data_IF_111100197715
#
_entry.id   IF_111100197715
#
_cell.length_a   1.000
_cell.length_b   1.000
_cell.length_c   1.000
_cell.angle_alpha   90.00
_cell.angle_beta   90.00
_cell.angle_gamma   90.00
#
_symmetry.space_group_name_H-M   'P 1'
#
loop_
_entity.id
_entity.type
_entity.pdbx_description
1 polymer ?
#
# COMPACT_ATOMS: atom_id res chain seq x y z
N UNK A 1 4.11 23.35 -5.47
CA UNK A 1 2.89 22.13 -5.28
C UNK A 1 3.40 20.74 -5.69
N UNK A 2 4.56 20.79 -6.22
CA UNK A 2 5.36 19.09 -5.89
C UNK A 2 5.38 18.46 -4.22
N UNK A 3 5.59 19.53 -3.42
CA UNK A 3 5.27 18.50 -1.92
C UNK A 3 3.84 18.03 -1.41
N UNK A 4 2.95 18.58 -2.25
CA UNK A 4 1.77 18.08 -2.70
C UNK A 4 1.68 16.99 -2.65
N UNK A 5 1.89 16.41 -3.81
CA UNK A 5 1.52 15.36 -4.56
C UNK A 5 2.10 13.82 -4.02
N UNK A 6 3.21 14.28 -3.22
CA UNK A 6 3.98 13.80 -2.10
C UNK A 6 3.10 12.90 -1.35
N UNK A 7 2.33 13.67 -0.51
CA UNK A 7 1.27 13.21 0.28
C UNK A 7 0.17 12.36 -0.55
N UNK A 8 -0.02 12.83 -1.71
CA UNK A 8 -1.14 11.66 -2.25
C UNK A 8 -0.65 10.30 -3.05
N UNK A 9 0.64 10.56 -2.79
CA UNK A 9 1.35 9.22 -3.80
C UNK A 9 1.48 8.19 -2.16
N UNK A 10 1.39 6.79 -2.90
CA UNK A 10 1.19 5.59 -1.87
C UNK A 10 2.37 5.24 -1.70
N UNK A 11 3.53 5.28 -0.64
CA UNK A 11 4.69 4.92 -1.22
C UNK A 11 5.53 2.87 -1.49
N UNK A 12 4.44 2.25 -1.69
CA UNK A 12 4.40 1.09 -2.32
C UNK A 12 4.34 1.01 -3.74
N UNK A 13 3.50 1.51 -4.58
CA UNK A 13 3.61 1.59 -6.04
C UNK A 13 3.92 3.03 -6.14
N UNK A 14 4.10 3.92 -5.34
CA UNK A 14 5.02 5.48 -5.81
C UNK A 14 4.08 5.97 -6.48
N UNK A 15 2.56 5.45 -6.82
CA UNK A 15 1.25 5.94 -7.72
C UNK A 15 0.62 7.05 -6.67
N UNK A 16 -0.58 7.51 -7.27
CA UNK A 16 -1.57 8.22 -6.65
C UNK A 16 -2.38 6.98 -6.44
N UNK A 17 -2.47 7.12 -4.66
CA UNK A 17 -3.68 6.31 -3.93
C UNK A 17 -4.87 6.03 -4.63
N UNK A 18 -4.89 4.63 -4.45
CA UNK A 18 -6.46 3.84 -5.09
C UNK A 18 -7.28 3.80 -3.89
N UNK A 19 -8.43 3.61 -3.12
CA UNK A 19 -8.46 3.26 -2.12
C UNK A 19 -7.84 3.01 -0.94
N UNK A 20 -7.30 4.09 -0.33
CA UNK A 20 -6.20 4.60 0.98
C UNK A 20 -6.83 3.55 2.11
N UNK A 21 -6.62 2.69 2.26
CA UNK A 21 -6.83 1.56 3.43
C UNK A 21 -5.75 2.04 4.42
N UNK A 22 -6.21 2.07 6.14
CA UNK A 22 -6.12 2.58 7.13
C UNK A 22 -4.84 1.65 8.09
N UNK A 23 -4.08 1.05 7.78
CA UNK A 23 -3.36 0.52 9.34
C UNK A 23 -3.71 1.17 10.44
N UNK A 24 -3.82 0.43 11.60
CA UNK A 24 -3.56 0.29 12.88
C UNK A 24 -2.54 1.51 13.38
N UNK A 25 -1.37 1.37 12.24
CA UNK A 25 -0.22 2.38 13.08
C UNK A 25 -0.24 4.07 12.07
N UNK A 26 -2.08 4.15 11.57
CA UNK A 26 -2.45 5.08 10.96
C UNK A 26 -1.58 5.80 9.46
N UNK A 27 -1.18 4.42 8.98
CA UNK A 27 -0.38 4.42 8.00
C UNK A 27 -1.48 4.17 6.77
N UNK A 28 -1.55 4.78 5.57
CA UNK A 28 -2.37 4.42 4.18
C UNK A 28 -1.67 3.87 3.16
N UNK A 29 -1.98 2.78 2.56
CA UNK A 29 -1.62 2.16 1.63
C UNK A 29 -2.77 1.70 0.55
N UNK A 30 -2.61 1.64 -0.72
CA UNK A 30 -3.43 1.31 -1.54
C UNK A 30 -3.96 -0.24 -1.16
N UNK A 31 -5.53 -0.08 -0.98
CA UNK A 31 -6.46 -1.50 -1.23
C UNK A 31 -5.16 -3.30 -1.54
N UNK A 32 -5.70 -2.63 -3.15
CA UNK A 32 -5.05 -3.76 -4.05
C UNK A 32 -4.32 -2.96 -5.56
N UNK A 33 -3.36 -3.64 -5.63
CA UNK A 33 -2.66 -4.63 -5.46
C UNK A 33 -1.37 -4.63 -4.26
N UNK A 34 -1.16 -3.35 -3.47
CA UNK A 34 -0.08 -2.97 -2.44
C UNK A 34 -0.59 -3.50 -0.80
N UNK A 35 -1.45 -3.25 -0.54
CA UNK A 35 -1.52 -4.28 1.19
C UNK A 35 -1.83 -5.71 0.55
N UNK A 36 -2.44 -6.26 -0.60
CA UNK A 36 -2.71 -7.45 -0.72
C UNK A 36 -1.21 -8.28 -0.83
N UNK A 37 -0.45 -7.48 -1.67
CA UNK A 37 1.17 -7.98 -1.64
C UNK A 37 2.05 -7.81 -0.55
N UNK A 38 1.46 -6.44 0.47
CA UNK A 38 2.12 -6.69 2.16
C UNK A 38 1.75 -8.23 3.00
N UNK A 39 0.77 -9.04 2.50
CA UNK A 39 -0.08 -9.76 3.12
C UNK A 39 1.06 -11.16 3.58
N UNK A 40 1.30 -11.36 5.03
CA UNK A 40 1.93 -12.95 5.11
C UNK A 40 0.85 -13.15 5.35
N UNK A 41 0.54 -14.30 4.54
CA UNK A 41 -1.01 -15.39 4.90
C UNK A 41 -0.73 -16.53 5.53
N UNK A 42 0.45 -17.19 6.16
CA UNK A 42 0.86 -17.93 6.81
C UNK A 42 0.50 -17.31 8.33
N UNK A 43 1.23 -15.99 8.46
CA UNK A 43 1.01 -15.49 9.48
C UNK A 43 -0.51 -14.64 10.03
N UNK A 44 -1.46 -14.43 9.00
CA UNK A 44 -2.00 -13.83 9.20
C UNK A 44 -1.97 -12.41 9.81
N UNK A 45 -0.90 -11.74 9.00
CA UNK A 45 -0.37 -10.34 9.27
C UNK A 45 0.21 -9.05 8.14
N UNK A 46 0.11 -8.17 8.08
CA UNK A 46 0.97 -6.90 7.51
C UNK A 46 1.80 -6.38 8.02
N UNK A 47 2.98 -6.02 7.69
CA UNK A 47 4.12 -5.13 8.04
C UNK A 47 4.21 -4.28 7.24
N UNK A 48 3.97 -2.71 8.11
CA UNK A 48 3.88 -1.73 7.82
C UNK A 48 5.15 -1.15 7.07
N UNK A 49 5.15 -0.55 5.73
CA UNK A 49 6.49 -0.65 4.93
C UNK A 49 6.94 1.01 5.80
N UNK A 50 6.10 1.83 6.28
CA UNK A 50 6.57 3.46 7.11
C UNK A 50 7.42 3.04 8.15
N UNK A 51 6.56 2.06 9.19
CA UNK A 51 6.86 2.05 10.27
C UNK A 51 7.50 0.58 11.14
N UNK A 52 7.24 -0.48 10.26
CA UNK A 52 7.58 -1.86 10.32
C UNK A 52 6.72 -2.63 11.50
N UNK A 53 5.69 -1.71 11.86
CA UNK A 53 4.83 -1.83 12.96
C UNK A 53 3.76 -3.52 12.44
N UNK A 54 3.44 -4.31 12.65
CA UNK A 54 2.96 -5.30 12.39
C UNK A 54 1.53 -5.36 13.13
N UNK A 55 0.47 -6.13 12.20
CA UNK A 55 -0.84 -5.79 12.64
C UNK A 55 -1.81 -6.97 12.01
N UNK A 56 -2.50 -7.53 12.49
CA UNK A 56 -3.88 -8.44 12.36
C UNK A 56 -4.06 -8.46 11.22
N UNK A 57 -4.56 -8.86 10.30
CA UNK A 57 -5.30 -8.90 8.85
C UNK A 57 -6.73 -9.69 10.05
N UNK A 58 -7.93 -8.47 9.82
CA UNK A 58 -9.27 -8.73 9.87
C UNK A 58 -10.04 -10.07 8.94
N UNK A 59 -11.12 -10.80 9.68
CA UNK A 59 -11.49 -11.94 8.85
C UNK A 59 -11.17 -11.70 7.53
N UNK A 60 -12.10 -10.83 6.81
CA UNK A 60 -12.58 -10.35 5.87
C UNK A 60 -11.21 -10.06 4.87
N UNK A 61 -9.97 -10.09 5.19
CA UNK A 61 -9.30 -9.56 4.43
C UNK A 61 -8.82 -8.00 4.80
N UNK A 62 -8.06 -7.31 3.70
CA UNK A 62 -7.44 -6.10 3.69
C UNK A 62 -8.38 -5.29 3.11
N UNK A 63 -9.20 -5.47 2.48
CA UNK A 63 -10.49 -4.70 2.06
C UNK A 63 -11.48 -4.58 3.48
N UNK A 64 -11.19 -4.90 4.57
CA UNK A 64 -12.08 -4.51 6.03
C UNK A 64 -11.22 -3.68 7.05
N UNK A 65 -9.80 -3.14 6.93
CA UNK A 65 -9.19 -2.19 7.23
C UNK A 65 -10.41 -0.98 6.69
N UNK A 66 -10.11 0.00 7.75
CA UNK A 66 -11.25 1.42 7.43
C UNK A 66 -10.41 2.31 5.86
N UNK A 67 -11.13 2.82 5.52
CA UNK A 67 -10.67 3.86 4.25
C UNK A 67 -10.40 4.96 4.57
N UNK A 68 -9.64 5.46 4.50
CA UNK A 68 -8.85 7.20 4.72
C UNK A 68 -9.75 7.98 4.09
N UNK A 69 -10.73 8.28 4.63
CA UNK A 69 -11.69 9.05 3.84
C UNK A 69 -11.54 10.46 3.82
N UNK A 70 -10.56 10.88 4.58
CA UNK A 70 -9.81 12.22 3.93
C UNK A 70 -8.94 12.12 3.10
N UNK A 71 -7.74 10.93 3.12
CA UNK A 71 -7.00 11.52 1.93
C UNK A 71 -8.06 11.22 0.84
N UNK A 72 -8.60 10.41 0.82
CA UNK A 72 -9.67 10.19 -0.29
C UNK A 72 -10.33 11.60 -0.89
N UNK A 73 -11.08 12.37 -0.43
CA UNK A 73 -11.38 13.78 -0.51
C UNK A 73 -10.03 14.57 -0.87
N UNK A 74 -8.93 14.51 -0.43
CA UNK A 74 -7.94 15.38 -1.06
C UNK A 74 -7.32 14.78 -2.49
N UNK A 75 -7.54 13.74 -2.78
CA UNK A 75 -7.53 13.07 -3.97
C UNK A 75 -8.42 13.53 -5.30
N UNK A 76 -9.67 14.04 -4.80
CA UNK A 76 -11.27 14.06 -5.47
C UNK A 76 -10.44 15.55 -5.66
N UNK A 77 -10.12 16.60 -4.45
CA UNK A 77 -9.92 17.88 -4.55
C UNK A 77 -8.70 18.33 -5.67
N UNK A 78 -7.75 17.40 -5.85
CA UNK A 78 -6.82 18.01 -6.36
C UNK A 78 -6.99 17.65 -7.99
N UNK A 79 -7.61 16.66 -8.21
CA UNK A 79 -8.17 16.62 -9.48
C UNK A 79 -8.88 17.59 -10.06
N UNK A 80 -10.14 18.37 -8.88
CA UNK A 80 -11.01 19.52 -9.23
C UNK A 80 -9.94 20.65 -9.55
N UNK A 81 -8.89 20.72 -9.03
CA UNK A 81 -7.97 22.24 -9.00
C UNK A 81 -7.25 21.62 -10.20
N UNK A 82 -6.35 20.82 -10.18
CA UNK A 82 -5.85 20.14 -11.70
C UNK A 82 -6.07 20.35 -12.93
N UNK A 83 -7.18 19.56 -12.59
CA UNK A 83 -7.77 18.88 -13.87
C UNK A 83 -7.19 17.76 -14.36
N UNK A 84 -6.03 17.33 -13.66
CA UNK A 84 -5.00 15.86 -13.82
C UNK A 84 -6.04 14.76 -13.43
N UNK A 85 -6.24 13.79 -14.06
CA UNK A 85 -7.03 12.57 -13.81
C UNK A 85 -5.81 11.83 -13.78
N UNK A 86 -5.82 10.62 -12.62
CA UNK A 86 -4.83 9.74 -12.80
C UNK A 86 -4.81 8.83 -14.24
N UNK A 87 -3.19 8.52 -14.17
CA UNK A 87 -3.10 7.82 -15.42
C UNK A 87 -3.51 6.57 -15.56
N UNK A 88 -4.43 6.28 -16.42
CA UNK A 88 -5.04 4.70 -16.62
C UNK A 88 -3.96 3.41 -16.68
N UNK A 89 -3.03 3.82 -16.71
CA UNK A 89 -1.57 2.70 -16.97
C UNK A 89 -0.77 2.66 -15.94
N UNK A 90 -1.26 3.92 -14.63
CA UNK A 90 -0.61 3.16 -13.41
C UNK A 90 -1.24 2.07 -12.43
N UNK A 91 -2.66 1.62 -13.24
CA UNK A 91 -2.40 0.42 -12.37
C UNK A 91 -1.70 -0.83 -12.97
N UNK A 92 -0.91 -0.58 -13.96
CA UNK A 92 -0.01 -1.58 -13.79
C UNK A 92 1.25 -1.06 -12.88
N UNK A 93 1.63 -0.10 -12.69
CA UNK A 93 2.93 0.00 -12.06
C UNK A 93 2.45 -0.33 -10.38
N UNK A 94 1.16 -0.37 -9.77
CA UNK A 94 1.17 -1.25 -8.78
C UNK A 94 1.10 -2.35 -9.00
N UNK A 95 0.50 -3.32 -9.95
CA UNK A 95 0.57 -4.49 -9.90
C UNK A 95 2.45 -5.46 -9.94
N UNK A 96 3.26 -4.40 -10.77
CA UNK A 96 4.56 -4.90 -10.90
C UNK A 96 5.53 -4.55 -9.75
N UNK A 97 4.95 -3.49 -8.91
CA UNK A 97 5.66 -3.29 -7.77
C UNK A 97 5.13 -3.98 -6.49
N UNK A 98 4.10 -4.63 -6.62
CA UNK A 98 3.36 -5.77 -5.67
C UNK A 98 4.59 -6.77 -5.97
N UNK A 99 4.68 -7.51 -7.26
CA UNK A 99 5.10 -8.56 -7.33
C UNK A 99 6.88 -8.18 -6.98
N UNK A 100 7.24 -7.54 -7.20
CA UNK A 100 9.10 -6.98 -6.59
C UNK A 100 8.63 -7.61 -4.83
N UNK A 101 7.99 -7.35 -4.50
CA UNK A 101 7.84 -6.31 -2.99
C UNK A 101 7.81 -8.26 -2.47
N UNK A 102 6.95 -9.12 -3.14
CA UNK A 102 6.68 -10.05 -3.22
C UNK A 102 7.81 -11.42 -3.26
N UNK A 103 8.99 -11.13 -3.81
CA UNK A 103 10.14 -11.21 -4.47
C UNK A 103 10.85 -11.66 -3.16
N UNK A 104 11.04 -10.18 -2.86
CA UNK A 104 12.21 -9.79 -1.99
C UNK A 104 11.58 -10.35 -0.32
N UNK A 105 10.59 -10.21 0.01
CA UNK A 105 10.13 -11.34 1.19
C UNK A 105 10.70 -12.52 1.42
N UNK A 106 10.44 -13.44 -0.08
CA UNK A 106 10.74 -14.79 -0.10
C UNK A 106 11.92 -14.82 0.38
N UNK A 107 13.11 -13.75 -0.52
CA UNK A 107 14.59 -13.94 -0.22
C UNK A 107 14.74 -13.84 1.47
N UNK A 108 13.88 -12.83 2.28
CA UNK A 108 14.12 -12.83 3.55
C UNK A 108 13.66 -14.19 4.10
N UNK A 109 13.20 -14.98 3.88
CA UNK A 109 12.44 -16.47 4.36
C UNK A 109 13.50 -17.44 4.33
N UNK A 110 13.93 -17.60 2.68
CA UNK A 110 15.00 -18.53 2.69
C UNK A 110 16.00 -18.11 3.56
N UNK A 111 16.70 -16.67 3.67
CA UNK A 111 17.87 -16.37 4.40
C UNK A 111 18.46 -16.84 5.81
N UNK A 112 16.80 -17.61 6.45
CA UNK A 112 16.81 -17.46 7.95
C UNK A 112 16.42 -18.87 8.11
N UNK A 113 17.13 -20.06 7.42
CA UNK A 113 16.89 -21.37 7.59
C UNK A 113 18.87 -21.95 7.20
N UNK A 114 19.93 -21.05 6.80
CA UNK A 114 21.25 -21.56 7.02
C UNK A 114 21.71 -20.54 8.09
N UNK A 115 21.97 -20.93 9.49
CA UNK A 115 22.64 -21.26 10.39
C UNK A 115 22.80 -21.71 11.48
N UNK A 116 24.03 -22.79 11.17
CA UNK A 116 24.00 -24.08 12.55
C UNK A 116 23.69 -24.98 11.42
#
# INVERSE_FOLDING_TARGET
MEQFEQLLTCCVCLDRYRIPKLLPCQHSFCMEPCMEGLVDYVRRQVKCPECRAEHRIPYNGVQAFPTNVTLQRFLELHIEITGELPDPTSVNSCLNKAAENLYTSRQIHTNKDIKV
#
